data_IF_130853609863
#
_entry.id   IF_130853609863
#
_cell.length_a   1.000
_cell.length_b   1.000
_cell.length_c   1.000
_cell.angle_alpha   90.00
_cell.angle_beta   90.00
_cell.angle_gamma   90.00
#
_symmetry.space_group_name_H-M   'P 1'
#
loop_
_entity.id
_entity.type
_entity.pdbx_description
1 polymer ?
#
# COMPACT_ATOMS: atom_id res chain seq x y z
N UNK A 1 -2.71 10.58 13.47
CA UNK A 1 -2.55 9.97 12.01
C UNK A 1 -1.61 10.37 11.63
N UNK A 2 -0.56 9.36 11.03
CA UNK A 2 1.10 9.51 10.33
C UNK A 2 0.65 9.24 8.97
N UNK A 3 0.39 10.48 8.44
CA UNK A 3 0.34 9.92 6.44
C UNK A 3 1.24 10.95 5.90
N UNK A 4 1.73 10.60 4.91
CA UNK A 4 2.29 11.31 3.83
C UNK A 4 1.60 11.42 2.11
N UNK A 5 1.51 12.59 1.98
CA UNK A 5 0.42 13.12 0.32
C UNK A 5 1.93 13.51 -0.41
N UNK A 6 1.75 13.24 -1.77
CA UNK A 6 2.28 13.48 -2.69
C UNK A 6 2.11 15.01 -2.90
N UNK A 7 3.05 15.90 -3.27
CA UNK A 7 2.67 17.48 -3.56
C UNK A 7 1.88 17.71 -4.97
N UNK A 8 2.50 16.98 -5.97
CA UNK A 8 1.84 17.17 -6.92
C UNK A 8 0.92 15.68 -7.88
N UNK A 9 -0.42 16.09 -8.46
CA UNK A 9 -0.70 14.79 -9.33
C UNK A 9 -0.62 13.69 -10.18
N UNK A 10 -0.36 12.90 -10.47
CA UNK A 10 0.00 12.08 -11.55
C UNK A 10 -0.36 12.56 -12.72
N UNK A 11 -0.61 12.10 -14.01
CA UNK A 11 -0.72 12.14 -15.17
C UNK A 11 -2.28 12.20 -15.24
N UNK A 12 -3.11 11.53 -14.50
CA UNK A 12 -4.36 10.49 -14.84
C UNK A 12 -4.78 11.52 -13.61
N UNK A 13 -4.87 12.40 -12.83
CA UNK A 13 -5.22 13.39 -12.02
C UNK A 13 -5.31 13.06 -10.82
N UNK A 14 -4.82 11.97 -10.61
CA UNK A 14 -4.46 11.10 -8.62
C UNK A 14 -3.78 11.46 -8.06
N UNK A 15 -3.53 11.71 -6.70
CA UNK A 15 -2.63 12.17 -5.46
C UNK A 15 -2.21 10.71 -4.91
N UNK A 16 -0.97 10.18 -4.80
CA UNK A 16 -0.22 9.58 -3.96
C UNK A 16 -0.36 9.92 -2.93
N UNK A 17 -1.14 9.03 -2.09
CA UNK A 17 -0.60 8.64 -0.43
C UNK A 17 -0.10 7.84 0.12
N UNK A 18 0.83 7.81 1.35
CA UNK A 18 0.93 7.06 2.21
C UNK A 18 0.45 6.75 3.91
N UNK A 19 -0.47 5.85 4.40
CA UNK A 19 -1.05 5.99 5.72
C UNK A 19 -0.83 5.52 6.43
N UNK A 20 -0.50 5.55 7.45
CA UNK A 20 -0.65 4.07 8.69
C UNK A 20 -2.36 3.91 9.02
N UNK A 21 -2.22 2.46 9.38
CA UNK A 21 -3.69 2.00 9.10
C UNK A 21 -3.44 1.09 10.86
N UNK A 22 -2.80 1.43 11.41
CA UNK A 22 -2.39 0.30 12.52
C UNK A 22 -3.12 0.26 13.67
N UNK A 23 -4.61 1.41 13.88
CA UNK A 23 -5.66 1.84 14.58
C UNK A 23 -7.28 1.31 13.83
N UNK A 24 -6.86 1.11 12.76
CA UNK A 24 -7.84 0.43 12.04
C UNK A 24 -8.75 -1.16 12.17
N UNK A 25 -9.99 -0.95 12.72
CA UNK A 25 -10.21 -2.53 12.61
C UNK A 25 -9.76 -3.50 12.02
N UNK A 26 -9.30 -4.71 12.14
CA UNK A 26 -9.35 -6.07 11.04
C UNK A 26 -9.60 -5.93 9.76
N UNK A 27 -11.09 -6.00 10.06
CA UNK A 27 -11.92 -6.30 8.69
C UNK A 27 -12.40 -4.90 7.93
N UNK A 28 -11.60 -3.46 8.32
CA UNK A 28 -11.56 -2.37 7.46
C UNK A 28 -10.12 -2.69 6.66
N UNK A 29 -9.34 -3.50 6.92
CA UNK A 29 -8.14 -2.92 6.56
C UNK A 29 -7.83 -4.92 5.76
N UNK A 30 -8.68 -6.32 5.88
CA UNK A 30 -8.43 -7.03 5.91
C UNK A 30 -8.63 -7.50 3.86
N UNK A 31 -9.14 -7.03 3.87
CA UNK A 31 -9.21 -7.01 1.53
C UNK A 31 -8.39 -5.91 0.98
N UNK A 32 -7.37 -5.11 1.91
CA UNK A 32 -6.24 -4.47 1.06
C UNK A 32 -5.28 -4.91 0.51
N UNK A 33 -5.28 -5.03 -0.83
CA UNK A 33 -4.50 -6.15 -1.76
C UNK A 33 -2.42 -5.43 -1.48
N UNK A 34 -1.94 -6.01 -1.67
CA UNK A 34 -1.08 -6.22 -1.24
C UNK A 34 -0.15 -5.92 -2.62
N UNK A 35 0.94 -4.81 -2.82
CA UNK A 35 1.59 -4.68 -3.76
C UNK A 35 3.34 -5.11 -3.51
N UNK A 36 3.66 -5.15 -4.11
CA UNK A 36 5.31 -6.10 -3.87
C UNK A 36 5.95 -5.08 -4.74
N UNK A 37 7.55 -4.65 -3.91
CA UNK A 37 8.06 -4.23 -4.49
C UNK A 37 9.97 -4.34 -4.25
N UNK A 38 10.95 -4.82 -4.38
CA UNK A 38 11.85 -4.61 -4.43
C UNK A 38 12.59 -3.68 -3.67
N UNK A 39 12.71 -3.92 -1.95
CA UNK A 39 13.07 -2.94 -1.01
C UNK A 39 14.67 -3.09 -1.08
N UNK A 40 15.23 -4.04 -1.69
CA UNK A 40 16.69 -3.61 -1.19
C UNK A 40 17.42 -3.02 -2.22
N UNK A 41 17.40 -3.86 -3.90
CA UNK A 41 18.45 -3.50 -4.66
C UNK A 41 17.67 -2.42 -5.63
N UNK A 42 16.47 -2.50 -6.42
CA UNK A 42 16.00 -1.73 -7.36
C UNK A 42 14.98 -0.91 -6.89
N UNK A 43 14.35 -0.90 -6.29
CA UNK A 43 12.99 -0.01 -5.40
C UNK A 43 12.31 -0.19 -6.52
N UNK A 44 12.18 -1.03 -7.53
CA UNK A 44 11.20 -1.14 -8.62
C UNK A 44 9.89 -1.91 -8.26
N UNK A 45 8.78 -2.20 -8.54
CA UNK A 45 7.41 -2.68 -8.76
C UNK A 45 7.51 -3.93 -8.88
N UNK A 46 7.04 -4.80 -8.36
CA UNK A 46 6.97 -6.52 -8.61
C UNK A 46 5.65 -6.71 -9.04
N UNK A 47 5.43 -8.02 -9.85
CA UNK A 47 4.29 -8.56 -9.94
C UNK A 47 3.10 -8.37 -8.62
N UNK A 48 2.10 -8.85 -8.99
CA UNK A 48 1.44 -8.92 -7.92
C UNK A 48 0.90 -10.19 -7.44
N UNK A 49 1.15 -10.61 -6.28
CA UNK A 49 0.67 -12.20 -6.87
C UNK A 49 -0.67 -12.66 -6.13
N UNK A 50 -1.93 -11.72 -6.12
CA UNK A 50 -3.16 -11.43 -5.47
C UNK A 50 -3.19 -11.29 -4.05
N UNK A 51 -2.57 -11.58 -3.37
CA UNK A 51 -2.41 -11.33 -2.05
C UNK A 51 -3.02 -10.34 -1.17
N UNK A 52 -3.95 -10.23 -0.19
CA UNK A 52 -4.27 -8.88 0.48
C UNK A 52 -4.08 -9.09 1.94
N UNK A 53 -4.03 -7.85 3.07
CA UNK A 53 -3.25 -7.62 3.98
C UNK A 53 -3.99 -9.43 5.15
N UNK A 54 -4.48 -9.81 5.17
CA UNK A 54 -5.31 -10.99 5.86
C UNK A 54 -4.63 -12.37 5.31
N UNK A 55 -4.08 -12.06 4.15
CA UNK A 55 -2.83 -13.80 3.78
C UNK A 55 -1.71 -13.46 4.21
N UNK A 56 -1.85 -12.23 5.05
CA UNK A 56 -0.31 -12.25 5.66
C UNK A 56 -0.79 -12.06 7.44
N UNK A 57 -2.03 -12.70 7.52
CA UNK A 57 -1.97 -12.93 8.88
C UNK A 57 -1.95 -14.60 9.19
N UNK A 58 -0.56 -14.84 10.00
CA UNK A 58 0.21 -15.97 10.22
C UNK A 58 0.74 -17.14 9.25
#
# INVERSE_FOLDING_TARGET
>A
MLAWRGLRRSDSGRTRIAVNVRLAPPEAVADLPIDHFDGLDTYDDLPRDGRCVRDMWF
#
